data_IF_970621748207
#
_entry.id   IF_970621748207
#
_cell.length_a   1.000
_cell.length_b   1.000
_cell.length_c   1.000
_cell.angle_alpha   90.00
_cell.angle_beta   90.00
_cell.angle_gamma   90.00
#
_symmetry.space_group_name_H-M   'P 1'
#
loop_
_entity.id
_entity.type
_entity.pdbx_description
1 polymer ?
#
# COMPACT_ATOMS: atom_id res chain seq x y z
N UNK A 1 10.92 -24.18 27.20
CA UNK A 1 9.59 -24.49 26.18
C UNK A 1 9.64 -23.08 25.37
N UNK A 2 10.56 -23.08 24.41
CA UNK A 2 10.76 -22.14 23.17
C UNK A 2 9.66 -21.85 22.70
N UNK A 3 8.94 -20.69 22.50
CA UNK A 3 7.86 -20.03 21.74
C UNK A 3 8.53 -20.52 20.16
N UNK A 4 7.50 -21.06 18.91
CA UNK A 4 8.40 -21.08 18.12
C UNK A 4 8.25 -19.56 17.27
N UNK A 5 9.25 -18.99 17.13
CA UNK A 5 9.09 -17.59 16.48
C UNK A 5 8.35 -17.49 15.66
N UNK A 6 7.13 -16.65 15.40
CA UNK A 6 6.06 -16.14 14.35
C UNK A 6 6.98 -15.53 13.12
N UNK A 7 7.76 -16.03 12.27
CA UNK A 7 8.15 -15.97 11.24
C UNK A 7 7.60 -14.34 10.78
N UNK A 8 8.20 -13.55 10.74
CA UNK A 8 7.14 -12.37 10.18
C UNK A 8 8.68 -11.34 9.46
N UNK A 9 8.56 -11.77 8.27
CA UNK A 9 9.23 -11.21 6.83
C UNK A 9 8.64 -9.87 6.33
N UNK A 10 9.32 -8.86 6.54
CA UNK A 10 9.31 -7.54 5.43
C UNK A 10 10.55 -7.80 4.31
N UNK A 11 9.54 -7.07 2.98
CA UNK A 11 10.38 -7.01 2.23
C UNK A 11 10.16 -5.58 1.45
N UNK A 12 10.97 -4.58 1.35
CA UNK A 12 11.07 -3.29 1.07
C UNK A 12 10.88 -3.57 -0.91
N UNK A 13 9.46 -3.49 -1.50
CA UNK A 13 9.30 -3.59 -2.67
C UNK A 13 9.64 -1.89 -3.56
N UNK A 14 9.33 -1.18 -3.23
CA UNK A 14 9.51 0.25 -3.55
C UNK A 14 10.26 1.09 -2.22
N UNK A 15 10.97 2.11 -2.46
CA UNK A 15 11.00 3.21 -1.94
C UNK A 15 12.13 3.90 -2.76
N UNK A 16 12.21 5.35 -1.35
CA UNK A 16 12.84 6.62 -3.03
C UNK A 16 14.48 6.39 -3.29
N UNK A 17 14.77 5.45 -3.10
CA UNK A 17 16.21 5.02 -3.30
C UNK A 17 16.64 3.49 -3.38
N UNK A 18 17.88 3.24 -3.91
CA UNK A 18 18.25 1.69 -3.99
C UNK A 18 19.39 1.58 -4.54
N UNK A 19 20.17 0.39 -3.89
CA UNK A 19 21.42 0.22 -3.54
C UNK A 19 21.66 -0.83 -4.85
N UNK A 20 20.97 -1.41 -5.23
CA UNK A 20 20.93 -1.98 -6.26
C UNK A 20 20.47 -1.74 -8.18
N UNK A 21 21.39 -1.84 -8.63
CA UNK A 21 21.02 -1.02 -10.02
C UNK A 21 19.74 -2.63 -10.80
N UNK A 22 19.43 -3.72 -10.15
CA UNK A 22 18.58 -4.58 -10.30
C UNK A 22 17.25 -3.96 -10.07
N UNK A 23 16.95 -3.42 -9.15
CA UNK A 23 15.79 -2.99 -8.63
C UNK A 23 15.49 -1.08 -9.12
N UNK A 24 14.16 -0.83 -9.23
CA UNK A 24 13.38 0.14 -9.44
C UNK A 24 13.55 1.10 -8.59
N UNK A 25 13.59 2.24 -8.46
CA UNK A 25 12.92 3.31 -7.02
C UNK A 25 12.40 3.80 -8.02
N UNK A 26 11.44 4.76 -6.89
CA UNK A 26 10.78 6.18 -7.17
C UNK A 26 10.13 6.25 -6.13
N UNK A 27 10.13 7.61 -5.74
CA UNK A 27 9.45 8.79 -4.78
C UNK A 27 8.00 7.79 -4.37
N UNK A 28 8.15 7.15 -2.87
CA UNK A 28 6.69 6.46 -2.81
C UNK A 28 7.32 5.19 -1.90
N UNK A 29 6.54 4.61 -1.42
CA UNK A 29 6.74 3.57 -0.67
C UNK A 29 5.60 2.32 -0.85
N UNK A 30 6.16 1.17 -1.02
CA UNK A 30 5.49 -0.23 -0.85
C UNK A 30 6.54 -1.72 0.12
N UNK A 31 5.63 -1.94 0.98
CA UNK A 31 6.43 -2.69 1.74
C UNK A 31 5.76 -4.54 1.10
N UNK A 32 5.91 -5.63 1.35
CA UNK A 32 5.44 -7.20 1.39
C UNK A 32 5.61 -7.30 2.72
N UNK A 33 4.99 -7.52 3.70
CA UNK A 33 4.93 -8.13 4.81
C UNK A 33 4.34 -9.54 5.03
N UNK A 34 5.10 -10.42 4.95
CA UNK A 34 4.64 -12.33 5.14
C UNK A 34 4.68 -12.28 6.55
N UNK A 35 3.62 -12.66 7.22
CA UNK A 35 3.35 -13.36 8.54
C UNK A 35 2.71 -14.81 8.44
N UNK A 36 2.76 -15.57 9.21
CA UNK A 36 1.96 -17.08 9.32
C UNK A 36 0.94 -17.43 8.37
N UNK A 37 -0.01 -16.26 8.28
CA UNK A 37 -1.25 -16.38 8.08
C UNK A 37 -1.78 -15.55 6.65
N UNK A 38 -1.29 -14.50 6.81
CA UNK A 38 -0.89 -13.34 5.70
C UNK A 38 0.09 -12.64 4.86
N UNK A 39 -0.55 -12.59 3.84
CA UNK A 39 0.84 -11.77 2.82
C UNK A 39 0.06 -10.56 2.57
N UNK A 40 0.58 -9.28 2.62
CA UNK A 40 0.14 -8.23 2.87
C UNK A 40 1.12 -7.57 2.46
N UNK A 41 0.09 -6.10 1.46
CA UNK A 41 0.91 -4.97 1.26
C UNK A 41 0.59 -3.90 1.68
N UNK A 42 1.99 -3.49 2.27
CA UNK A 42 1.61 -1.76 2.84
C UNK A 42 2.28 -0.93 1.91
N UNK A 43 1.48 0.03 1.24
CA UNK A 43 1.47 1.18 0.14
C UNK A 43 1.64 0.35 -0.93
N UNK A 44 1.69 0.88 -1.86
CA UNK A 44 1.82 0.40 -3.19
C UNK A 44 2.58 1.28 -4.17
N UNK A 45 3.17 1.81 -3.44
CA UNK A 45 4.28 3.45 -4.67
C UNK A 45 3.05 3.97 -5.60
N UNK A 46 3.91 4.85 -6.30
CA UNK A 46 3.01 5.81 -7.17
C UNK A 46 2.48 4.92 -8.50
N UNK A 47 3.04 3.52 -8.85
CA UNK A 47 2.35 2.87 -10.13
C UNK A 47 2.83 1.62 -9.88
N UNK A 48 2.84 1.09 -11.38
CA UNK A 48 3.77 -0.61 -11.37
C UNK A 48 4.45 -0.72 -10.74
N UNK A 49 5.90 -0.03 -10.65
CA UNK A 49 7.12 -0.47 -10.31
C UNK A 49 6.97 -1.24 -8.90
N UNK A 50 5.99 -1.61 -8.23
CA UNK A 50 6.41 -2.33 -7.26
C UNK A 50 6.34 -4.09 -7.69
N UNK A 51 5.01 -3.66 -8.78
CA UNK A 51 5.28 -5.59 -9.61
C UNK A 51 6.66 -5.63 -9.75
N UNK A 52 7.03 -4.69 -10.76
CA UNK A 52 8.17 -5.06 -11.25
C UNK A 52 8.87 -5.97 -10.44
N UNK A 53 9.37 -4.92 -9.29
CA UNK A 53 10.23 -5.65 -8.36
C UNK A 53 9.82 -6.42 -7.07
N UNK A 54 8.76 -7.01 -6.85
CA UNK A 54 8.17 -8.26 -6.07
C UNK A 54 8.38 -9.55 -7.47
N UNK A 55 8.40 -9.34 -9.28
CA UNK A 55 8.28 -9.96 -10.03
C UNK A 55 10.03 -10.92 -9.44
N UNK A 56 11.04 -9.86 -9.65
CA UNK A 56 12.41 -9.80 -9.61
C UNK A 56 12.89 -11.08 -8.05
N UNK A 57 11.76 -10.82 -7.24
CA UNK A 57 12.70 -11.15 -5.50
C UNK A 57 11.09 -12.12 -5.85
N UNK A 58 11.06 -12.84 -6.74
CA UNK A 58 10.08 -14.22 -6.48
C UNK A 58 8.85 -14.06 -5.81
N UNK A 59 7.90 -12.45 -5.27
CA UNK A 59 7.11 -12.48 -4.70
C UNK A 59 5.83 -12.61 -5.15
N UNK A 60 4.82 -13.24 -5.41
CA UNK A 60 3.81 -13.70 -5.98
C UNK A 60 2.46 -12.54 -6.25
N UNK A 61 2.23 -11.17 -6.80
CA UNK A 61 0.89 -10.13 -6.01
C UNK A 61 -0.16 -11.19 -6.32
N UNK A 62 -0.50 -11.69 -7.00
CA UNK A 62 -2.03 -12.22 -7.16
C UNK A 62 -2.10 -13.23 -5.47
N UNK A 63 -0.82 -13.87 -4.95
CA UNK A 63 -0.75 -13.95 -3.66
C UNK A 63 -1.45 -13.27 -2.34
N UNK A 64 -1.26 -11.98 -2.68
CA UNK A 64 -1.52 -10.94 -1.51
C UNK A 64 -3.32 -11.37 -0.79
N UNK A 65 -3.27 -11.31 0.28
CA UNK A 65 -4.46 -11.17 0.57
C UNK A 65 -5.10 -10.04 0.90
N UNK A 66 -3.94 -9.38 1.08
CA UNK A 66 -4.74 -8.02 2.61
C UNK A 66 -3.54 -6.85 1.64
N UNK A 67 -4.57 -5.36 1.45
CA UNK A 67 -3.67 -3.90 1.09
C UNK A 67 -4.14 -3.35 2.43
N UNK A 68 -2.80 -2.77 2.45
CA UNK A 68 -2.99 -1.29 3.41
C UNK A 68 -3.00 -0.13 2.87
N UNK A 69 -3.49 0.81 2.76
CA UNK A 69 -3.21 1.96 1.94
C UNK A 69 -3.09 2.99 3.44
N UNK A 70 -1.80 3.87 3.64
CA UNK A 70 -1.36 4.36 4.53
C UNK A 70 -2.22 5.94 4.39
N UNK A 71 -1.98 6.54 3.32
CA UNK A 71 -2.94 7.90 2.94
C UNK A 71 -3.16 7.89 1.86
N UNK A 72 -3.84 9.19 1.04
CA UNK A 72 -4.63 9.32 0.33
C UNK A 72 -3.06 10.02 -1.07
N UNK A 73 -2.07 9.91 -0.72
CA UNK A 73 -1.40 10.36 -2.00
C UNK A 73 -0.78 9.69 -2.90
N UNK A 74 -1.17 9.91 -4.16
CA UNK A 74 -0.76 9.12 -4.82
C UNK A 74 0.90 8.40 -5.26
N UNK A 75 1.85 9.00 -4.74
CA UNK A 75 3.04 8.08 -4.00
C UNK A 75 3.12 7.28 -2.82
N UNK A 76 1.99 6.62 -2.45
CA UNK A 76 1.49 5.71 -1.54
C UNK A 76 0.72 4.68 -2.18
N UNK A 77 -0.72 5.18 -2.94
CA UNK A 77 -1.55 4.19 -3.09
C UNK A 77 -1.54 4.28 -4.59
N UNK A 78 -0.69 5.49 -5.17
CA UNK A 78 -1.08 5.08 -7.04
C UNK A 78 -1.03 3.96 -7.39
N UNK A 79 0.09 3.13 -7.08
CA UNK A 79 -0.24 1.40 -7.99
C UNK A 79 -2.01 0.75 -7.47
N UNK A 80 -2.64 1.15 -6.72
CA UNK A 80 -3.61 0.54 -6.50
C UNK A 80 -4.77 -0.08 -7.96
N UNK A 81 -4.60 0.49 -8.97
CA UNK A 81 -4.82 0.33 -10.32
C UNK A 81 -4.32 -0.83 -11.15
N UNK A 82 -3.55 -0.45 -11.02
CA UNK A 82 -2.52 -1.70 -11.25
C UNK A 82 -2.27 -3.31 -10.54
N UNK A 83 -2.40 -3.29 -9.49
CA UNK A 83 -2.70 -3.95 -8.34
C UNK A 83 -4.42 -4.73 -8.76
N UNK A 84 -5.05 -3.61 -8.33
CA UNK A 84 -6.26 -4.10 -9.29
C UNK A 84 -6.47 -5.65 -10.25
N UNK A 85 -5.22 -5.10 -11.47
CA UNK A 85 -5.52 -5.75 -12.46
C UNK A 85 -4.51 -7.57 -12.13
N UNK A 86 -3.58 -7.21 -11.36
CA UNK A 86 -2.73 -8.10 -10.53
C UNK A 86 -3.28 -9.41 -9.94
N UNK A 87 -4.01 -8.96 -8.96
CA UNK A 87 -4.58 -9.51 -7.75
C UNK A 87 -6.34 -9.48 -8.12
N UNK A 88 -6.78 -10.56 -7.68
CA UNK A 88 -8.73 -10.53 -7.77
C UNK A 88 -9.22 -11.38 -6.22
N UNK A 89 -8.17 -11.39 -5.48
CA UNK A 89 -8.80 -11.46 -4.01
C UNK A 89 -8.49 -11.02 -2.95
N UNK A 90 -7.85 -10.08 -2.76
CA UNK A 90 -7.21 -9.08 -1.35
C UNK A 90 -8.23 -7.96 -1.22
N UNK A 91 -8.51 -7.90 0.13
CA UNK A 91 -8.99 -6.63 0.61
C UNK A 91 -8.07 -5.52 0.76
N UNK A 92 -8.78 -4.50 0.55
CA UNK A 92 -7.43 -3.16 0.49
C UNK A 92 -8.50 -2.46 1.30
N UNK A 93 -7.99 -2.66 2.50
CA UNK A 93 -8.07 -1.21 3.74
C UNK A 93 -7.41 -0.04 3.50
N UNK A 94 -8.34 0.88 3.61
CA UNK A 94 -7.72 2.17 3.31
C UNK A 94 -8.74 3.24 4.05
N UNK A 95 -8.59 4.42 4.98
CA UNK A 95 -9.01 5.39 5.40
C UNK A 95 -10.22 6.14 4.42
N UNK A 96 -11.43 6.47 5.43
CA UNK A 96 -12.33 7.21 4.67
C UNK A 96 -11.85 8.37 3.97
N UNK A 97 -10.94 8.98 4.17
CA UNK A 97 -10.85 10.39 3.71
C UNK A 97 -9.96 10.25 2.81
N UNK A 98 -9.43 9.02 2.36
CA UNK A 98 -8.11 8.84 1.56
C UNK A 98 -8.31 9.35 0.07
N UNK A 99 -9.85 9.24 -0.19
CA UNK A 99 -10.14 9.64 -1.55
C UNK A 99 -10.71 11.24 -1.98
N UNK A 100 -10.14 11.95 -0.71
CA UNK A 100 -10.63 12.80 -0.25
C UNK A 100 -9.54 13.87 -1.85
N UNK A 101 -9.81 14.90 -2.30
CA UNK A 101 -9.29 15.65 -3.03
C UNK A 101 -7.66 16.45 -2.71
N UNK A 102 -6.46 15.94 -2.97
CA UNK A 102 -5.16 16.46 -2.47
C UNK A 102 -5.03 16.93 -3.45
N UNK A 103 -4.69 18.26 -3.23
CA UNK A 103 -3.63 19.38 -4.12
C UNK A 103 -2.67 19.71 -3.56
N UNK A 104 -0.64 19.65 -4.44
CA UNK A 104 -0.07 20.54 -4.00
C UNK A 104 -0.11 22.08 -4.93
N UNK A 105 0.74 22.77 -4.26
CA UNK A 105 0.80 24.24 -5.02
C UNK A 105 2.65 24.03 -5.56
N UNK A 106 2.28 23.87 -6.87
CA UNK A 106 3.93 24.54 -7.30
C UNK A 106 3.94 25.80 -8.05
N UNK A 107 4.89 26.95 -7.37
CA UNK A 107 4.59 27.96 -7.74
C UNK A 107 3.40 28.70 -7.45
N UNK A 108 3.43 28.63 -6.29
CA UNK A 108 1.95 29.56 -5.26
C UNK A 108 0.33 30.06 -6.06
N UNK A 109 0.36 29.09 -7.32
CA UNK A 109 -0.84 29.45 -8.21
C UNK A 109 -1.52 28.16 -9.05
N UNK A 110 -0.33 27.04 -9.37
CA UNK A 110 -0.72 25.88 -9.96
C UNK A 110 -0.56 24.62 -8.78
N UNK A 111 -2.08 24.41 -8.88
CA UNK A 111 -2.49 23.08 -8.40
C UNK A 111 -2.17 22.05 -8.77
N UNK A 112 -1.47 21.05 -8.42
CA UNK A 112 -1.11 19.73 -9.08
C UNK A 112 -2.37 18.66 -8.06
N UNK A 113 -2.88 18.01 -8.91
CA UNK A 113 -3.90 17.04 -8.31
C UNK A 113 -2.63 16.03 -7.71
N UNK A 114 -2.44 15.56 -6.43
CA UNK A 114 -1.09 14.21 -5.95
C UNK A 114 -2.44 13.09 -5.16
N UNK A 115 -3.68 13.28 -5.55
CA UNK A 115 -4.82 12.45 -4.52
C UNK A 115 -4.79 10.83 -5.67
N UNK A 116 -5.54 9.89 -4.91
CA UNK A 116 -5.84 8.61 -5.50
C UNK A 116 -6.78 9.04 -7.08
N UNK A 117 -7.15 7.90 -7.47
CA UNK A 117 -7.87 7.86 -8.29
C UNK A 117 -9.10 7.44 -7.46
N UNK A 118 -10.05 8.46 -7.99
CA UNK A 118 -11.38 8.66 -7.39
C UNK A 118 -12.19 7.57 -7.46
N UNK A 119 -12.80 7.07 -8.52
CA UNK A 119 -12.99 6.02 -9.42
C UNK A 119 -13.19 4.93 -8.93
N UNK A 120 -11.86 4.88 -8.48
CA UNK A 120 -11.45 3.48 -7.58
C UNK A 120 -12.35 2.93 -6.20
N UNK A 121 -12.73 4.42 -5.48
CA UNK A 121 -13.51 3.91 -4.11
C UNK A 121 -14.59 3.26 -4.12
N UNK A 122 -15.17 2.87 -5.45
CA UNK A 122 -16.60 2.23 -5.63
C UNK A 122 -16.03 0.57 -6.13
N UNK A 123 -14.76 0.13 -5.70
CA UNK A 123 -14.65 -1.04 -6.29
C UNK A 123 -14.80 -2.11 -4.86
N UNK A 124 -15.71 -3.07 -4.91
CA UNK A 124 -16.22 -3.93 -3.52
C UNK A 124 -15.22 -4.44 -2.82
N UNK A 125 -13.79 -4.28 -3.49
CA UNK A 125 -12.70 -4.81 -2.76
C UNK A 125 -11.91 -3.75 -1.38
N UNK A 126 -12.44 -2.87 -2.17
CA UNK A 126 -12.44 -1.26 -0.70
C UNK A 126 -12.80 -1.66 0.66
N UNK A 127 -11.88 -1.75 1.29
CA UNK A 127 -13.19 -1.15 2.76
C UNK A 127 -12.59 0.04 3.14
N UNK A 128 -13.16 0.98 3.23
CA UNK A 128 -13.13 2.24 4.25
C UNK A 128 -13.40 2.46 5.37
N UNK A 129 -12.06 2.37 6.14
CA UNK A 129 -12.22 2.38 7.56
C UNK A 129 -12.09 3.68 8.19
N UNK A 130 -12.18 3.87 9.39
CA UNK A 130 -11.92 5.01 10.14
C UNK A 130 -10.76 4.88 11.11
N UNK A 131 -10.52 5.08 12.32
CA UNK A 131 -9.29 5.11 13.08
C UNK A 131 -8.50 4.12 13.05
N UNK A 132 -9.65 2.96 14.04
CA UNK A 132 -9.23 1.38 14.47
C UNK A 132 -10.04 0.37 13.98
N UNK A 133 -9.57 -0.44 13.30
CA UNK A 133 -10.17 -1.33 12.37
C UNK A 133 -9.59 -3.04 12.80
N UNK A 134 -10.17 -3.53 12.83
CA UNK A 134 -9.66 -5.12 13.18
C UNK A 134 -10.24 -6.37 12.23
N UNK A 135 -8.37 -6.46 11.88
CA UNK A 135 -9.37 -7.30 10.69
C UNK A 135 -9.40 -8.94 10.62
N UNK A 136 -8.17 -9.56 12.33
CA UNK A 136 -9.01 -10.85 12.21
C UNK A 136 -8.38 -10.58 13.81
N UNK A 137 -8.65 -11.61 14.85
CA UNK A 137 -8.23 -12.01 15.84
C UNK A 137 -6.65 -11.66 16.03
N UNK A 138 -5.82 -11.27 15.13
CA UNK A 138 -4.34 -11.19 15.86
C UNK A 138 -3.77 -10.03 14.87
N UNK A 139 -4.65 -8.94 13.92
CA UNK A 139 -4.11 -7.77 12.96
C UNK A 139 -5.58 -7.02 13.37
N UNK A 140 -4.87 -5.67 13.92
CA UNK A 140 -5.68 -4.45 14.21
C UNK A 140 -4.92 -3.67 13.06
N UNK A 141 -5.79 -2.21 12.30
CA UNK A 141 -5.31 -1.60 12.12
C UNK A 141 -5.33 -0.35 12.63
N UNK A 142 -4.61 0.42 12.96
CA UNK A 142 -4.56 1.54 13.71
C UNK A 142 -4.01 2.65 12.74
N UNK A 143 -5.02 3.98 11.95
CA UNK A 143 -4.59 5.25 11.42
C UNK A 143 -4.73 6.36 12.47
N UNK A 144 -3.72 6.55 13.11
CA UNK A 144 -3.39 7.99 13.82
C UNK A 144 -2.90 8.86 12.97
N UNK A 145 -3.29 9.96 13.22
CA UNK A 145 -2.76 11.34 12.84
C UNK A 145 -1.54 11.86 13.90
N UNK A 146 -0.25 11.48 13.00
CA UNK A 146 0.57 11.95 13.77
C UNK A 146 0.97 13.85 13.45
N UNK A 147 -0.14 13.98 13.05
CA UNK A 147 0.07 15.94 13.03
C UNK A 147 -1.35 16.35 12.99
N UNK A 148 -1.11 17.47 14.03
CA UNK A 148 -2.61 18.07 14.06
C UNK A 148 -2.93 19.34 12.60
#
# INVERSE_FOLDING_TARGET
MWRREKNLIITTLLENTTLSKDYKNKHGLCLHIKTKCHSILFDLGPDDTFIKNANKLNIEISEVDIVVISHGHKDHGGGLEAFLKNNNKAKIYIHKNAFKYYYTSILSFIKHYVGLNIELQNNDRIILVEDNFSIDDNYVLIFKRCFN
#
